data_IF_229669278521
#
_entry.id   IF_229669278521
#
_cell.length_a   1.000
_cell.length_b   1.000
_cell.length_c   1.000
_cell.angle_alpha   90.00
_cell.angle_beta   90.00
_cell.angle_gamma   90.00
#
_symmetry.space_group_name_H-M   'P 1'
#
loop_
_entity.id
_entity.type
_entity.pdbx_description
1 polymer ?
#
# COMPACT_ATOMS: atom_id res chain seq x y z
N UNK A 1 -15.15 -1.70 -0.60
CA UNK A 1 -15.67 -1.37 -2.04
C UNK A 1 -16.80 -0.97 -2.25
N UNK A 2 -17.63 -1.49 -1.76
CA UNK A 2 -19.03 -1.07 -1.75
C UNK A 2 -19.25 0.54 -1.68
N UNK A 3 -18.40 0.90 -0.82
CA UNK A 3 -18.61 2.90 -0.98
C UNK A 3 -18.14 3.48 -1.61
N UNK A 4 -17.52 3.23 -2.56
CA UNK A 4 -16.53 3.61 -3.67
C UNK A 4 -17.08 3.58 -4.75
N UNK A 5 -17.84 2.40 -5.28
CA UNK A 5 -19.12 2.24 -6.22
C UNK A 5 -20.08 2.76 -6.09
N UNK A 6 -20.56 3.02 -4.99
CA UNK A 6 -21.49 3.85 -5.00
C UNK A 6 -21.15 5.22 -5.22
N UNK A 7 -20.44 5.86 -4.46
CA UNK A 7 -20.06 7.18 -4.85
C UNK A 7 -20.28 7.19 -6.63
N UNK A 8 -19.52 6.36 -7.39
CA UNK A 8 -19.46 6.35 -8.47
C UNK A 8 -20.84 6.59 -9.24
N UNK A 9 -21.99 5.81 -8.89
CA UNK A 9 -22.99 5.57 -9.15
C UNK A 9 -23.76 6.69 -8.90
N UNK A 10 -23.65 7.14 -7.58
CA UNK A 10 -24.24 8.60 -7.39
C UNK A 10 -24.20 9.39 -8.68
N UNK A 11 -22.64 10.12 -8.80
CA UNK A 11 -22.04 10.89 -9.34
C UNK A 11 -22.24 10.88 -11.11
N UNK A 12 -23.01 9.42 -11.40
CA UNK A 12 -22.93 9.32 -12.82
C UNK A 12 -24.62 9.98 -12.69
N UNK A 13 -25.48 9.41 -11.99
CA UNK A 13 -26.82 9.71 -11.66
C UNK A 13 -26.82 11.20 -12.06
N UNK A 14 -25.98 12.60 -10.64
CA UNK A 14 -25.76 13.32 -10.98
C UNK A 14 -25.85 14.00 -12.01
N UNK A 15 -24.87 13.58 -12.80
CA UNK A 15 -23.98 14.05 -14.08
C UNK A 15 -24.93 13.89 -15.39
N UNK A 16 -26.27 12.72 -15.35
CA UNK A 16 -27.24 12.49 -16.22
C UNK A 16 -28.05 13.49 -15.93
N UNK A 17 -28.58 13.65 -14.62
CA UNK A 17 -29.54 14.35 -13.95
C UNK A 17 -29.53 16.02 -14.46
N UNK A 18 -28.08 16.30 -14.48
CA UNK A 18 -27.40 17.66 -14.59
C UNK A 18 -27.36 17.54 -16.16
N UNK A 19 -27.26 17.14 -17.13
CA UNK A 19 -26.94 17.06 -18.56
C UNK A 19 -28.85 17.01 -19.02
N UNK A 20 -29.58 16.37 -18.19
CA UNK A 20 -30.90 16.13 -18.66
C UNK A 20 -31.79 17.67 -18.58
N UNK A 21 -31.54 18.43 -17.35
CA UNK A 21 -31.94 19.33 -16.81
C UNK A 21 -31.47 21.20 -17.43
N UNK A 22 -29.99 20.45 -18.28
CA UNK A 22 -29.07 21.18 -18.10
C UNK A 22 -29.68 23.01 -18.49
N UNK A 23 -31.04 23.25 -19.10
CA UNK A 23 -31.53 24.82 -19.37
C UNK A 23 -31.98 25.05 -18.18
N UNK A 24 -32.52 24.28 -17.38
CA UNK A 24 -33.32 25.12 -15.95
C UNK A 24 -31.41 25.50 -15.11
N UNK A 25 -30.71 24.14 -14.65
CA UNK A 25 -30.12 24.31 -13.93
C UNK A 25 -28.56 24.84 -14.19
N UNK A 26 -27.99 25.26 -15.01
CA UNK A 26 -26.58 25.82 -15.57
C UNK A 26 -26.61 27.26 -15.87
N UNK A 27 -28.39 27.74 -15.29
CA UNK A 27 -28.13 29.33 -14.90
C UNK A 27 -28.12 29.51 -13.22
N UNK A 28 -28.21 28.20 -12.78
CA UNK A 28 -28.42 28.28 -11.09
C UNK A 28 -26.83 27.84 -10.56
N UNK A 29 -26.09 26.55 -11.47
CA UNK A 29 -24.57 26.18 -11.24
C UNK A 29 -23.49 27.34 -11.86
N UNK A 30 -22.54 27.25 -10.82
CA UNK A 30 -21.30 27.58 -11.41
C UNK A 30 -20.92 26.89 -13.04
N UNK A 31 -20.59 28.02 -13.87
CA UNK A 31 -20.16 27.60 -14.84
C UNK A 31 -18.94 26.39 -15.06
N UNK A 32 -19.44 25.53 -15.92
CA UNK A 32 -18.14 24.41 -16.07
C UNK A 32 -18.83 23.31 -14.96
N UNK A 33 -20.00 23.26 -14.19
CA UNK A 33 -19.41 22.09 -12.99
C UNK A 33 -19.90 20.62 -13.44
N UNK A 34 -20.76 20.68 -14.49
CA UNK A 34 -21.36 19.45 -14.68
C UNK A 34 -19.52 18.44 -15.11
N UNK A 35 -19.04 19.34 -16.19
CA UNK A 35 -17.83 19.18 -16.39
C UNK A 35 -16.78 18.65 -15.80
N UNK A 36 -16.46 19.77 -14.19
CA UNK A 36 -15.86 19.48 -13.31
C UNK A 36 -16.11 17.90 -12.63
N UNK A 37 -17.93 17.47 -12.40
CA UNK A 37 -18.03 16.36 -11.96
C UNK A 37 -17.26 15.33 -12.58
N UNK A 38 -18.10 15.63 -14.41
CA UNK A 38 -17.79 14.56 -15.38
C UNK A 38 -15.81 14.20 -14.93
N UNK A 39 -14.89 14.98 -15.03
CA UNK A 39 -13.49 14.97 -14.45
C UNK A 39 -13.23 13.93 -13.11
N UNK A 40 -13.98 14.41 -12.29
CA UNK A 40 -13.17 14.09 -11.48
C UNK A 40 -14.09 12.31 -11.10
N UNK A 41 -15.26 11.95 -11.88
CA UNK A 41 -15.38 10.71 -11.58
C UNK A 41 -14.49 9.56 -12.66
N UNK A 42 -14.13 10.46 -13.72
CA UNK A 42 -12.75 9.79 -14.20
C UNK A 42 -11.49 9.17 -14.30
N UNK A 43 -11.09 10.52 -12.96
CA UNK A 43 -10.46 10.01 -11.84
C UNK A 43 -10.25 9.44 -11.23
N UNK A 44 -11.68 9.38 -10.24
CA UNK A 44 -11.82 8.43 -8.72
C UNK A 44 -12.08 6.72 -10.12
N UNK A 45 -12.80 7.07 -11.04
CA UNK A 45 -12.53 5.18 -11.68
C UNK A 45 -11.00 4.81 -11.97
N UNK A 46 -10.14 5.92 -12.34
CA UNK A 46 -8.62 5.58 -12.78
C UNK A 46 -8.43 5.07 -11.88
N UNK A 47 -8.30 5.64 -10.43
CA UNK A 47 -7.74 5.74 -9.32
C UNK A 47 -7.99 4.36 -8.04
N UNK A 48 -9.00 3.74 -8.61
CA UNK A 48 -9.67 2.32 -8.10
C UNK A 48 -8.46 1.04 -8.89
N UNK A 49 -8.66 1.25 -10.08
CA UNK A 49 -7.75 -0.35 -10.98
C UNK A 49 -6.02 -0.02 -10.35
N UNK A 50 -5.67 0.98 -9.84
CA UNK A 50 -4.73 1.91 -9.57
C UNK A 50 -4.11 1.62 -8.32
N UNK A 51 -5.25 1.53 -7.49
CA UNK A 51 -4.89 0.91 -5.80
C UNK A 51 -4.94 -0.46 -5.73
N UNK A 52 -5.78 -1.20 -6.99
CA UNK A 52 -5.21 -2.34 -6.52
C UNK A 52 -4.11 -3.37 -6.97
N UNK A 53 -3.67 -2.41 -8.13
CA UNK A 53 -2.56 -3.20 -8.44
C UNK A 53 -1.63 -1.99 -7.44
N UNK A 54 -1.39 -1.40 -7.22
CA UNK A 54 0.05 -0.96 -5.91
C UNK A 54 -0.53 -1.75 -4.61
N UNK A 55 -1.79 -2.42 -4.08
CA UNK A 55 -1.84 -2.98 -3.25
C UNK A 55 -1.38 -4.68 -3.71
N UNK A 56 -1.71 -4.87 -4.80
CA UNK A 56 -1.24 -6.22 -5.55
C UNK A 56 0.69 -6.48 -4.74
N UNK A 57 1.20 -5.51 -5.80
CA UNK A 57 2.22 -4.79 -5.60
C UNK A 57 3.30 -5.07 -4.34
N UNK A 58 2.05 -4.23 -3.26
CA UNK A 58 2.86 -4.01 -1.70
C UNK A 58 2.69 -4.92 -1.06
N UNK A 59 1.80 -6.45 -2.07
CA UNK A 59 1.64 -7.63 -1.41
C UNK A 59 2.97 -8.58 -1.44
N UNK A 60 3.31 -8.58 -2.56
CA UNK A 60 4.26 -9.23 -4.02
C UNK A 60 5.82 -8.93 -3.24
N UNK A 61 6.13 -7.81 -3.11
CA UNK A 61 7.15 -7.01 -2.49
C UNK A 61 7.54 -7.31 -1.04
N UNK A 62 6.53 -7.41 -0.24
CA UNK A 62 6.73 -7.91 1.32
C UNK A 62 6.67 -9.61 1.28
N UNK A 63 6.46 -10.54 0.66
CA UNK A 63 6.40 -11.81 0.45
C UNK A 63 7.84 -11.67 -0.12
N UNK A 64 8.60 -10.82 -1.17
CA UNK A 64 9.03 -11.39 -1.45
C UNK A 64 10.79 -10.95 -0.91
N UNK A 65 10.47 -9.88 0.16
CA UNK A 65 11.33 -9.08 1.47
C UNK A 65 11.69 -10.44 2.45
N UNK A 66 10.38 -10.76 2.84
CA UNK A 66 10.34 -12.17 3.89
C UNK A 66 11.20 -13.49 3.10
N UNK A 67 10.85 -13.72 2.10
CA UNK A 67 11.35 -15.10 1.66
C UNK A 67 12.91 -14.42 1.33
N UNK A 68 13.55 -13.38 0.81
CA UNK A 68 15.35 -13.21 0.79
C UNK A 68 15.72 -13.02 2.53
N UNK A 69 14.96 -12.15 3.72
CA UNK A 69 15.21 -12.76 4.67
C UNK A 69 15.29 -14.29 5.34
N UNK A 70 14.30 -14.82 5.02
CA UNK A 70 14.77 -16.12 5.60
C UNK A 70 15.33 -17.19 5.27
N UNK A 71 15.73 -17.05 3.69
CA UNK A 71 16.85 -17.33 3.03
C UNK A 71 18.36 -16.58 3.97
N UNK A 72 18.41 -15.19 3.99
CA UNK A 72 19.48 -14.96 4.65
C UNK A 72 19.67 -15.20 6.11
N UNK A 73 18.86 -15.96 6.64
CA UNK A 73 18.34 -15.98 8.05
C UNK A 73 19.10 -17.60 8.14
N UNK A 74 18.37 -18.34 7.50
CA UNK A 74 19.11 -19.57 7.39
C UNK A 74 20.27 -20.09 7.22
N UNK A 75 21.08 -19.14 5.74
CA UNK A 75 22.18 -19.13 5.90
C UNK A 75 23.41 -18.93 6.92
N UNK A 76 22.95 -17.58 7.53
CA UNK A 76 23.59 -17.49 8.91
C UNK A 76 23.37 -18.37 9.70
N UNK A 77 22.54 -18.88 10.33
CA UNK A 77 22.34 -20.03 10.71
C UNK A 77 23.11 -21.11 10.46
N UNK A 78 23.33 -21.75 9.43
CA UNK A 78 23.79 -22.61 9.31
C UNK A 78 25.75 -22.37 9.25
N UNK A 79 25.95 -21.11 9.33
CA UNK A 79 27.33 -20.38 9.76
C UNK A 79 27.93 -20.78 10.87
N UNK A 80 26.81 -20.29 11.70
CA UNK A 80 26.87 -19.79 13.49
C UNK A 80 26.64 -21.29 13.80
N UNK A 81 25.88 -22.69 13.62
CA UNK A 81 25.92 -23.49 13.45
C UNK A 81 27.66 -24.02 13.52
N UNK A 82 28.11 -24.42 12.18
CA UNK A 82 29.20 -24.60 11.83
C UNK A 82 31.01 -23.83 13.15
N UNK A 83 30.73 -22.71 12.92
CA UNK A 83 31.35 -22.47 13.65
C UNK A 83 31.05 -22.17 15.15
N UNK A 84 29.72 -22.57 15.61
CA UNK A 84 29.77 -22.98 17.14
C UNK A 84 29.69 -24.38 17.84
N UNK A 85 29.95 -25.86 16.65
CA UNK A 85 30.58 -27.07 16.78
C UNK A 85 31.53 -27.18 16.85
N UNK A 86 32.51 -26.26 16.29
CA UNK A 86 33.88 -26.40 15.90
C UNK A 86 34.72 -26.50 17.30
N UNK A 87 35.39 -27.31 17.27
CA UNK A 87 36.48 -27.66 18.59
C UNK A 87 37.83 -26.85 18.74
N UNK A 88 37.80 -25.74 17.67
CA UNK A 88 38.77 -25.39 17.61
C UNK A 88 38.21 -23.55 16.98
N UNK A 89 37.37 -23.31 17.79
CA UNK A 89 36.60 -22.05 18.09
C UNK A 89 36.55 -21.27 19.20
N UNK A 90 37.42 -20.44 18.98
CA UNK A 90 37.61 -19.23 20.31
C UNK A 90 36.14 -18.61 20.73
N UNK A 91 35.86 -18.45 21.42
CA UNK A 91 35.21 -17.53 22.44
C UNK A 91 35.30 -15.88 21.46
N UNK A 92 36.25 -15.36 21.10
CA UNK A 92 36.51 -14.31 20.36
C UNK A 92 35.75 -14.79 19.06
N UNK A 93 36.08 -15.88 18.30
CA UNK A 93 35.76 -16.25 16.98
C UNK A 93 33.98 -16.29 16.99
N UNK A 94 33.38 -16.81 18.07
CA UNK A 94 31.91 -17.26 18.48
C UNK A 94 31.39 -16.08 18.46
N UNK A 95 31.68 -14.71 18.99
CA UNK A 95 31.78 -13.31 19.38
C UNK A 95 31.36 -13.02 17.65
N UNK A 96 32.74 -12.84 17.26
CA UNK A 96 32.99 -12.34 16.00
C UNK A 96 31.64 -12.59 14.88
N UNK A 97 31.58 -13.89 15.04
CA UNK A 97 30.54 -14.73 14.46
C UNK A 97 29.42 -14.36 14.66
N UNK A 98 29.05 -13.55 15.21
CA UNK A 98 27.87 -12.99 16.18
C UNK A 98 26.78 -14.36 16.58
N UNK A 99 28.03 -15.05 17.28
CA UNK A 99 26.79 -16.19 17.95
C UNK A 99 26.06 -15.59 19.18
N UNK A 100 24.99 -15.88 19.64
CA UNK A 100 24.21 -15.20 20.89
C UNK A 100 23.36 -14.03 20.15
N UNK A 101 23.72 -13.05 18.97
CA UNK A 101 22.90 -12.30 18.71
C UNK A 101 21.46 -13.17 18.12
N UNK A 102 20.34 -12.74 18.48
CA UNK A 102 19.21 -12.64 17.64
C UNK A 102 18.67 -12.38 16.05
N UNK A 103 18.75 -13.69 15.54
CA UNK A 103 18.34 -13.36 14.01
C UNK A 103 16.83 -13.64 13.88
N UNK A 104 16.08 -12.81 13.45
CA UNK A 104 14.45 -12.86 13.39
C UNK A 104 14.31 -11.99 11.73
N UNK A 105 13.97 -13.01 11.05
CA UNK A 105 13.42 -12.66 9.48
C UNK A 105 12.30 -11.42 9.89
N UNK A 106 11.75 -11.50 10.53
CA UNK A 106 10.69 -10.54 10.68
C UNK A 106 11.58 -8.59 11.28
N UNK A 107 12.94 -8.85 11.80
CA UNK A 107 13.24 -7.44 11.88
C UNK A 107 14.78 -7.64 10.84
N UNK A 108 14.36 -7.09 10.01
CA UNK A 108 15.19 -6.55 8.22
C UNK A 108 16.28 -6.38 8.61
N UNK A 109 16.65 -5.00 9.68
CA UNK A 109 17.71 -4.23 9.88
C UNK A 109 18.56 -5.51 10.77
N UNK A 110 18.47 -6.15 11.53
CA UNK A 110 18.71 -7.71 12.24
C UNK A 110 19.28 -8.27 11.65
N UNK A 111 18.93 -9.00 10.87
CA UNK A 111 19.40 -9.80 9.89
C UNK A 111 20.50 -9.24 8.99
N UNK A 112 20.25 -8.59 8.31
CA UNK A 112 20.98 -7.93 7.43
C UNK A 112 22.54 -7.17 8.14
N UNK A 113 22.05 -6.59 9.27
CA UNK A 113 23.79 -6.46 10.44
C UNK A 113 24.35 -7.33 10.93
N UNK A 114 23.57 -8.65 10.79
CA UNK A 114 24.30 -10.00 11.64
C UNK A 114 25.32 -10.48 10.55
N UNK A 115 24.64 -10.42 8.45
CA UNK A 115 24.85 -11.12 7.82
C UNK A 115 26.61 -10.30 7.45
N UNK A 116 26.19 -8.72 7.04
CA UNK A 116 27.70 -8.09 7.05
C UNK A 116 28.22 -8.01 7.87
N UNK A 117 28.17 -8.18 9.20
CA UNK A 117 28.88 -8.47 10.09
C UNK A 117 30.21 -9.96 9.59
N UNK A 118 29.11 -11.10 9.50
CA UNK A 118 29.97 -12.43 9.00
C UNK A 118 31.05 -12.36 8.00
N UNK A 119 30.08 -11.95 7.22
CA UNK A 119 31.02 -11.78 5.67
C UNK A 119 32.28 -10.66 6.34
N UNK A 120 32.14 -9.64 6.95
CA UNK A 120 33.16 -8.74 7.05
C UNK A 120 34.30 -9.52 7.79
N UNK A 121 33.99 -10.37 8.70
CA UNK A 121 34.58 -11.04 9.67
C UNK A 121 35.55 -11.86 8.48
N UNK A 122 34.93 -12.90 7.89
CA UNK A 122 35.18 -13.94 7.22
C UNK A 122 36.49 -13.25 5.72
N UNK A 123 35.91 -11.98 5.24
CA UNK A 123 37.00 -11.14 4.69
C UNK A 123 37.89 -10.29 5.08
N UNK A 124 37.89 -10.30 6.66
CA UNK A 124 39.47 -10.08 6.99
C UNK A 124 39.98 -11.23 7.55
N UNK A 125 39.90 -12.40 7.97
CA UNK A 125 40.65 -13.55 8.42
C UNK A 125 40.42 -14.91 8.08
N UNK A 126 40.79 -14.95 6.21
CA UNK A 126 39.92 -16.02 5.54
C UNK A 126 40.59 -17.25 5.58
N UNK A 127 41.73 -17.45 6.27
CA UNK A 127 42.60 -18.61 6.83
C UNK A 127 41.71 -19.07 8.02
N UNK A 128 41.46 -18.02 9.18
CA UNK A 128 40.71 -18.56 10.36
C UNK A 128 39.32 -19.14 10.10
N UNK A 129 38.31 -18.45 8.92
CA UNK A 129 37.23 -18.66 8.36
C UNK A 129 37.20 -20.24 7.76
N UNK A 130 38.28 -20.51 6.92
CA UNK A 130 38.36 -21.73 6.50
C UNK A 130 38.77 -23.40 7.91
N UNK A 131 39.25 -22.78 8.56
CA UNK A 131 39.85 -23.52 9.75
C UNK A 131 38.41 -23.81 10.38
N UNK A 132 37.77 -22.73 10.32
CA UNK A 132 35.98 -22.95 11.07
C UNK A 132 35.00 -23.77 10.10
N UNK A 133 35.92 -24.12 8.83
CA UNK A 133 34.67 -25.16 8.11
C UNK A 133 34.13 -24.13 7.10
N UNK A 134 34.05 -22.73 7.23
CA UNK A 134 33.71 -21.74 6.26
C UNK A 134 34.36 -21.37 4.70
N UNK A 135 33.87 -21.67 3.86
CA UNK A 135 34.54 -21.49 2.94
C UNK A 135 34.33 -20.43 1.70
N UNK A 136 35.38 -20.07 1.31
CA UNK A 136 35.01 -18.84 0.26
C UNK A 136 33.48 -18.55 -0.34
N UNK A 137 33.17 -20.02 -1.04
CA UNK A 137 32.11 -20.62 -1.35
C UNK A 137 30.69 -20.25 -0.88
N UNK A 138 30.89 -20.27 0.03
CA UNK A 138 29.73 -19.99 1.75
C UNK A 138 29.71 -18.23 1.85
N UNK A 139 30.90 -18.13 1.57
CA UNK A 139 31.13 -16.48 2.12
C UNK A 139 30.19 -15.69 0.74
N UNK A 140 30.40 -16.13 -0.23
CA UNK A 140 30.08 -15.87 -2.35
C UNK A 140 28.53 -15.59 -2.08
N UNK A 141 28.18 -17.06 -1.26
CA UNK A 141 26.31 -17.53 -1.48
C UNK A 141 26.03 -16.27 -0.54
N UNK A 142 26.61 -16.01 0.71
CA UNK A 142 26.47 -15.12 1.96
C UNK A 142 25.67 -13.52 1.55
N UNK A 143 26.79 -13.44 0.85
CA UNK A 143 27.16 -12.53 -0.50
C UNK A 143 25.92 -12.12 -1.05
N UNK A 144 25.89 -12.91 -1.93
CA UNK A 144 24.98 -13.12 -2.96
C UNK A 144 23.60 -12.62 -2.21
N UNK A 145 23.23 -13.46 -0.86
CA UNK A 145 21.81 -13.41 -0.62
C UNK A 145 21.74 -12.09 0.25
N UNK A 146 22.67 -11.84 0.56
CA UNK A 146 22.69 -10.23 1.39
C UNK A 146 22.10 -9.34 0.96
N UNK A 147 22.99 -9.17 -0.30
CA UNK A 147 22.75 -8.16 -1.67
C UNK A 147 21.19 -8.37 -2.39
N UNK A 148 20.84 -9.96 -2.22
CA UNK A 148 19.07 -9.52 -3.07
C UNK A 148 18.27 -9.65 -1.87
N UNK A 149 18.74 -9.59 -0.11
CA UNK A 149 17.72 -9.25 0.92
C UNK A 149 18.07 -7.92 0.99
N UNK A 150 18.92 -7.12 1.00
CA UNK A 150 18.98 -5.57 0.90
C UNK A 150 18.05 -5.04 -0.20
N UNK A 151 18.07 -5.55 -1.18
CA UNK A 151 17.42 -5.01 -2.41
C UNK A 151 15.75 -4.81 -2.24
N UNK A 152 15.68 -6.05 -2.07
CA UNK A 152 14.18 -6.66 -1.52
C UNK A 152 13.50 -5.82 -0.43
N UNK A 153 14.29 -5.33 0.82
CA UNK A 153 14.24 -4.80 1.78
C UNK A 153 14.08 -3.28 1.38
N UNK A 154 15.00 -2.30 0.46
CA UNK A 154 14.90 -1.35 -0.16
C UNK A 154 13.39 -1.20 -0.87
N UNK A 155 13.26 -2.21 -2.09
CA UNK A 155 11.90 -2.11 -2.49
C UNK A 155 10.47 -1.59 -2.04
N UNK A 156 10.78 -3.14 -0.52
CA UNK A 156 9.48 -2.63 0.34
C UNK A 156 9.52 -1.37 0.71
N UNK A 157 10.43 -0.98 1.33
CA UNK A 157 10.62 0.25 2.05
C UNK A 157 10.18 1.33 0.78
N UNK A 158 10.35 1.67 -0.39
CA UNK A 158 9.64 2.27 -1.67
C UNK A 158 8.42 2.26 -1.97
N UNK A 159 8.28 0.81 -1.91
CA UNK A 159 6.50 0.66 -2.18
C UNK A 159 5.93 1.13 -0.81
N UNK A 160 5.88 0.99 0.05
CA UNK A 160 5.57 1.91 1.30
C UNK A 160 5.38 3.02 1.35
N UNK A 161 6.30 3.47 0.93
CA UNK A 161 6.45 4.99 0.87
C UNK A 161 5.35 5.65 -0.09
N UNK A 162 4.90 4.95 -1.13
CA UNK A 162 3.96 5.38 -2.07
C UNK A 162 2.60 5.08 -1.94
N UNK A 163 2.44 3.83 -0.90
CA UNK A 163 0.86 3.59 -0.69
C UNK A 163 0.04 4.64 -0.27
N UNK A 164 0.94 5.51 1.01
CA UNK A 164 0.23 6.85 1.36
C UNK A 164 -0.58 7.78 0.36
N UNK A 165 0.30 7.96 -0.93
CA UNK A 165 -0.31 8.99 -1.48
C UNK A 165 -1.19 9.20 -2.41
N UNK A 166 -1.29 7.34 -2.89
CA UNK A 166 -2.11 6.61 -4.00
C UNK A 166 -3.88 6.95 -3.03
N UNK A 167 -3.13 6.30 -1.51
CA UNK A 167 -4.85 6.69 -0.78
C UNK A 167 -5.47 7.96 -0.84
N UNK A 168 -4.42 9.18 -0.27
CA UNK A 168 -4.35 10.26 -0.16
C UNK A 168 -5.81 10.84 -1.85
N UNK A 169 -5.15 10.43 -2.66
CA UNK A 169 -5.33 11.01 -4.24
C UNK A 169 -6.95 10.65 -4.29
N UNK A 170 -7.41 9.35 -3.85
CA UNK A 170 -8.45 8.98 -4.43
C UNK A 170 -9.11 9.49 -3.23
N UNK A 171 -9.06 9.55 -2.16
CA UNK A 171 -10.18 10.17 -1.24
C UNK A 171 -10.12 11.68 -1.57
N UNK A 172 -9.33 12.07 -2.18
CA UNK A 172 -9.95 13.49 -2.08
C UNK A 172 -10.47 13.58 -3.69
N UNK A 173 -10.41 12.65 -4.37
CA UNK A 173 -10.94 12.90 -5.76
C UNK A 173 -12.39 12.42 -5.20
N UNK A 174 -13.08 11.32 -4.43
CA UNK A 174 -14.18 10.90 -3.80
C UNK A 174 -14.92 12.27 -3.43
N UNK A 175 -14.04 13.07 -2.48
CA UNK A 175 -14.55 14.07 -1.95
C UNK A 175 -15.45 15.54 -2.86
N UNK A 176 -14.50 15.62 -3.79
CA UNK A 176 -14.70 16.23 -4.97
C UNK A 176 -16.05 15.93 -5.66
N UNK A 177 -16.56 14.29 -5.62
CA UNK A 177 -17.32 13.78 -6.22
C UNK A 177 -18.77 13.92 -5.20
N UNK A 178 -18.45 13.86 -4.30
CA UNK A 178 -19.64 13.89 -3.24
C UNK A 178 -20.16 15.58 -3.06
N UNK A 179 -18.96 16.57 -2.69
CA UNK A 179 -19.42 17.90 -2.63
C UNK A 179 -19.97 18.56 -4.25
N UNK A 180 -19.53 17.99 -5.79
CA UNK A 180 -20.36 18.43 -6.36
C UNK A 180 -21.43 17.65 -6.70
N UNK A 181 -22.20 16.55 -6.62
CA UNK A 181 -23.13 15.73 -6.58
C UNK A 181 -23.83 16.53 -5.40
N UNK A 182 -23.63 16.87 -3.86
CA UNK A 182 -24.54 17.42 -3.26
C UNK A 182 -24.83 18.93 -3.52
N UNK A 183 -24.12 19.73 -4.18
CA UNK A 183 -24.25 20.85 -4.94
C UNK A 183 -25.45 20.79 -6.47
N UNK A 184 -25.20 19.73 -7.11
CA UNK A 184 -26.13 19.00 -8.44
C UNK A 184 -27.80 19.35 -7.40
N UNK A 185 -27.58 18.28 -6.61
CA UNK A 185 -28.31 17.90 -5.75
C UNK A 185 -29.74 18.99 -5.20
N UNK A 186 -28.97 19.61 -4.34
CA UNK A 186 -29.39 20.61 -3.82
C UNK A 186 -29.61 21.86 -4.99
N UNK A 187 -29.10 22.39 -5.88
CA UNK A 187 -29.84 22.94 -7.00
C UNK A 187 -30.81 22.56 -7.73
N UNK A 188 -30.83 21.39 -7.92
CA UNK A 188 -32.14 20.33 -8.72
C UNK A 188 -33.32 20.70 -7.37
N UNK A 189 -33.40 20.32 -6.23
CA UNK A 189 -34.76 20.68 -5.41
C UNK A 189 -34.96 21.41 -5.39
N UNK A 190 -34.28 22.77 -5.34
CA UNK A 190 -34.85 24.28 -5.74
C UNK A 190 -35.84 24.43 -7.02
N UNK A 191 -35.08 24.28 -7.85
CA UNK A 191 -35.55 24.80 -8.97
C UNK A 191 -36.46 23.47 -9.63
N UNK A 192 -36.46 22.52 -9.35
CA UNK A 192 -37.69 21.56 -8.89
C UNK A 192 -38.98 21.28 -8.29
N UNK A 193 -38.89 22.60 -7.57
CA UNK A 193 -39.95 22.64 -5.99
C UNK A 193 -40.87 22.48 -6.37
N UNK A 194 -41.70 22.48 -7.02
CA UNK A 194 -43.08 22.54 -7.27
C UNK A 194 -43.47 21.19 -8.31
N UNK A 195 -42.30 20.25 -8.53
CA UNK A 195 -42.14 19.09 -9.77
C UNK A 195 -42.06 18.10 -8.87
N UNK A 196 -42.94 17.38 -8.14
CA UNK A 196 -42.38 16.04 -7.22
C UNK A 196 -41.96 15.16 -7.54
N UNK A 197 -41.87 14.62 -8.73
CA UNK A 197 -41.08 13.54 -9.64
C UNK A 197 -40.12 14.01 -9.69
N UNK A 198 -39.74 15.17 -10.59
CA UNK A 198 -38.10 15.90 -10.71
C UNK A 198 -37.56 15.91 -9.75
N UNK A 199 -38.09 16.47 -8.77
CA UNK A 199 -37.32 16.91 -6.96
C UNK A 199 -36.95 15.43 -6.49
N UNK A 200 -38.27 14.40 -6.93
CA UNK A 200 -37.57 13.17 -5.85
C UNK A 200 -36.37 12.55 -6.36
N UNK A 201 -35.86 12.59 -7.48
CA UNK A 201 -34.49 12.03 -8.24
C UNK A 201 -33.36 12.88 -7.91
N UNK A 202 -33.54 14.41 -7.82
CA UNK A 202 -32.63 14.71 -6.88
C UNK A 202 -32.07 14.56 -5.44
N UNK A 203 -33.31 14.43 -4.39
CA UNK A 203 -33.36 14.26 -3.21
C UNK A 203 -32.71 12.80 -3.01
N UNK A 204 -32.96 11.77 -3.84
CA UNK A 204 -32.66 10.47 -4.08
C UNK A 204 -31.03 10.28 -4.16
N UNK A 205 -30.12 11.40 -4.93
CA UNK A 205 -28.61 11.53 -4.49
C UNK A 205 -28.28 12.20 -3.12
N UNK A 206 -29.02 12.33 -2.36
CA UNK A 206 -28.68 13.26 -0.77
C UNK A 206 -28.73 11.88 -0.22
N UNK A 207 -29.71 11.01 0.09
CA UNK A 207 -29.64 9.66 0.95
C UNK A 207 -28.61 8.84 0.77
N UNK A 208 -27.58 9.64 1.41
CA UNK A 208 -26.41 8.97 1.33
C UNK A 208 -26.28 7.38 1.57
N UNK A 209 -25.40 6.24 1.26
CA UNK A 209 -25.55 4.59 1.53
C UNK A 209 -25.46 4.24 2.94
N UNK A 210 -25.49 5.24 4.04
CA UNK A 210 -25.88 4.71 5.86
C UNK A 210 -27.04 5.64 5.71
N UNK A 211 -28.03 5.91 5.37
CA UNK A 211 -29.60 6.31 5.71
C UNK A 211 -30.16 5.10 5.57
N UNK A 212 -30.32 4.29 6.55
CA UNK A 212 -31.16 3.45 7.35
C UNK A 212 -32.30 4.93 7.92
N UNK A 213 -32.89 4.90 7.89
CA UNK A 213 -34.15 5.79 8.42
C UNK A 213 -34.43 4.94 9.50
N UNK A 214 -34.26 5.22 10.89
CA UNK A 214 -34.52 5.22 12.05
C UNK A 214 -36.36 4.60 12.04
N UNK A 215 -36.97 3.42 12.08
CA UNK A 215 -38.01 4.18 11.96
C UNK A 215 -38.68 4.84 13.70
N UNK A 216 -39.54 5.07 13.37
CA UNK A 216 -40.04 5.87 14.74
C UNK A 216 -40.17 5.36 15.51
N UNK A 217 -40.21 5.60 16.47
CA UNK A 217 -40.55 4.81 18.04
C UNK A 217 -42.04 4.89 18.11
N UNK A 218 -42.62 3.56 18.79
CA UNK A 218 -43.85 3.16 18.61
C UNK A 218 -44.61 4.62 19.83
#
# INVERSE_FOLDING_TARGET
MATFDVTIQRGLKALELAKKHAPVLDVRLPPGHAAYLEANLAQLGAAIPEQKVVRAETRTSSQTQRDALGRLADLISAIRIAVKTDDDATEADKKDYAIGARVDPRVPNGVLAVGAQIIRVAKSRPQRAQQLGVLPSDIALLEATHAAAAAAHHAEDVARARAPETTRARNAAKERVDVAVKKIAGVGTIAFALEPATRSEFEALLAGPGGKKKPPAP
#
